data_IF_614253041766
#
_entry.id   IF_614253041766
#
_cell.length_a   1.000
_cell.length_b   1.000
_cell.length_c   1.000
_cell.angle_alpha   90.00
_cell.angle_beta   90.00
_cell.angle_gamma   90.00
#
_symmetry.space_group_name_H-M   'P 1'
#
loop_
_entity.id
_entity.type
_entity.pdbx_description
1 polymer ?
#
# COMPACT_ATOMS: atom_id res chain seq x y z
N UNK A 1 -12.93 -32.29 -34.65
CA UNK A 1 -13.69 -31.02 -34.55
C UNK A 1 -13.86 -31.07 -33.51
N UNK A 2 -13.40 -29.70 -32.68
CA UNK A 2 -13.52 -29.16 -31.44
C UNK A 2 -13.31 -28.10 -31.59
N UNK A 3 -14.45 -27.05 -31.44
CA UNK A 3 -14.75 -25.67 -31.23
C UNK A 3 -14.45 -25.28 -29.61
N UNK A 4 -12.88 -24.27 -30.11
CA UNK A 4 -12.80 -23.39 -28.89
C UNK A 4 -13.45 -22.37 -29.06
N UNK A 5 -14.84 -22.14 -27.75
CA UNK A 5 -14.69 -20.76 -27.39
C UNK A 5 -14.22 -19.95 -26.55
N UNK A 6 -13.71 -18.85 -27.53
CA UNK A 6 -13.39 -17.41 -27.33
C UNK A 6 -14.22 -16.93 -25.93
N UNK A 7 -13.55 -17.13 -24.85
CA UNK A 7 -13.83 -16.47 -23.53
C UNK A 7 -13.61 -13.76 -24.01
N UNK A 8 -14.38 -13.66 -23.91
CA UNK A 8 -15.02 -12.42 -24.09
C UNK A 8 -14.04 -11.53 -22.73
N UNK A 9 -12.90 -10.77 -23.13
CA UNK A 9 -12.43 -10.47 -21.84
C UNK A 9 -13.31 -8.73 -22.00
N UNK A 10 -14.11 -8.49 -21.17
CA UNK A 10 -14.89 -7.24 -20.55
C UNK A 10 -13.38 -6.31 -20.35
N UNK A 11 -13.90 -4.97 -21.13
CA UNK A 11 -12.88 -4.40 -21.33
C UNK A 11 -12.80 -3.20 -19.60
N UNK A 12 -12.15 -2.83 -19.10
CA UNK A 12 -12.12 -1.96 -18.22
C UNK A 12 -11.28 -0.57 -18.89
N UNK A 13 -12.31 0.54 -18.42
CA UNK A 13 -12.16 1.88 -19.00
C UNK A 13 -10.72 2.21 -19.20
N UNK A 14 -10.15 2.42 -19.97
CA UNK A 14 -8.45 2.89 -20.12
C UNK A 14 -8.94 4.47 -19.88
N UNK A 15 -7.84 5.07 -19.37
CA UNK A 15 -7.52 6.16 -19.33
C UNK A 15 -7.03 6.95 -21.13
N UNK A 16 -7.25 7.83 -21.72
CA UNK A 16 -6.76 7.61 -23.18
C UNK A 16 -5.97 8.23 -23.78
N UNK A 17 -4.74 8.39 -22.56
CA UNK A 17 -2.90 8.67 -22.56
C UNK A 17 -2.87 7.54 -23.20
N UNK A 18 -3.03 6.40 -22.76
CA UNK A 18 -1.99 5.25 -23.28
C UNK A 18 -2.41 4.24 -23.78
N UNK A 19 -2.57 4.02 -25.18
CA UNK A 19 -2.36 2.83 -25.61
C UNK A 19 -0.89 2.21 -26.21
N UNK A 20 -1.24 0.56 -25.19
CA UNK A 20 -0.03 -0.05 -25.45
C UNK A 20 -0.57 -0.65 -26.62
N UNK A 21 0.29 -1.07 -27.49
CA UNK A 21 -0.04 -1.60 -28.77
C UNK A 21 0.08 -3.44 -28.42
N UNK A 22 -1.20 -4.04 -29.35
CA UNK A 22 -0.78 -5.97 -29.06
C UNK A 22 0.95 -6.34 -29.10
N UNK A 23 1.66 -5.96 -29.51
CA UNK A 23 3.18 -5.93 -29.24
C UNK A 23 3.51 -5.84 -28.30
N UNK A 24 3.16 -4.65 -27.39
CA UNK A 24 3.98 -3.89 -25.91
C UNK A 24 3.20 -4.90 -25.01
N UNK A 25 2.27 -5.68 -25.02
CA UNK A 25 1.24 -6.77 -24.03
C UNK A 25 2.58 -7.60 -24.50
N UNK A 26 2.42 -8.64 -25.43
CA UNK A 26 2.96 -9.71 -25.38
C UNK A 26 4.97 -9.31 -25.12
N UNK A 27 5.61 -8.24 -25.27
CA UNK A 27 6.32 -8.29 -24.98
C UNK A 27 6.89 -7.84 -23.08
N UNK A 28 5.74 -7.04 -22.84
CA UNK A 28 5.37 -7.12 -21.20
C UNK A 28 5.23 -8.77 -20.26
N UNK A 29 4.87 -9.87 -21.24
CA UNK A 29 4.49 -11.09 -21.00
C UNK A 29 5.71 -11.66 -20.89
N UNK A 30 6.56 -11.38 -21.87
CA UNK A 30 8.26 -12.03 -22.40
C UNK A 30 8.92 -11.46 -21.54
N UNK A 31 9.07 -10.06 -20.70
CA UNK A 31 10.17 -10.18 -19.88
C UNK A 31 9.80 -10.50 -18.94
N UNK A 32 8.71 -10.64 -18.37
CA UNK A 32 8.33 -11.43 -17.45
C UNK A 32 8.51 -12.75 -16.96
N UNK A 33 8.47 -13.91 -17.80
CA UNK A 33 8.78 -14.84 -18.21
C UNK A 33 10.08 -15.35 -18.43
N UNK A 34 11.22 -14.38 -18.62
CA UNK A 34 12.72 -14.10 -18.86
C UNK A 34 13.29 -13.83 -17.58
N UNK A 35 13.95 -14.78 -17.40
CA UNK A 35 14.91 -14.69 -16.24
C UNK A 35 15.95 -13.49 -16.49
N UNK A 36 16.85 -13.00 -15.01
CA UNK A 36 16.68 -12.01 -14.94
C UNK A 36 17.95 -11.06 -16.03
N UNK A 37 18.74 -12.36 -16.41
CA UNK A 37 19.70 -11.71 -17.87
C UNK A 37 19.14 -11.38 -19.37
N UNK A 38 18.55 -11.79 -19.97
CA UNK A 38 17.10 -11.36 -20.65
C UNK A 38 16.18 -10.46 -21.02
N UNK A 39 15.97 -9.70 -20.18
CA UNK A 39 14.86 -8.78 -19.55
C UNK A 39 15.62 -7.46 -19.56
N UNK A 40 16.88 -7.36 -19.85
CA UNK A 40 17.31 -5.97 -19.86
C UNK A 40 17.54 -5.48 -21.35
N UNK A 41 17.40 -5.99 -22.26
CA UNK A 41 17.32 -6.10 -23.39
C UNK A 41 16.13 -4.68 -24.16
N UNK A 42 15.30 -5.07 -23.49
CA UNK A 42 13.99 -4.38 -24.31
C UNK A 42 13.27 -3.15 -23.44
N UNK A 43 13.95 -2.82 -22.63
CA UNK A 43 13.77 -1.85 -22.01
C UNK A 43 14.28 -0.52 -21.58
N UNK A 44 14.54 0.64 -21.50
CA UNK A 44 15.02 1.60 -20.87
C UNK A 44 14.93 1.15 -19.19
N UNK A 45 16.02 0.91 -18.62
CA UNK A 45 15.41 0.36 -16.98
C UNK A 45 15.95 1.54 -16.30
N UNK A 46 14.42 1.92 -16.54
CA UNK A 46 14.07 3.22 -15.31
C UNK A 46 13.61 2.55 -14.24
N UNK A 47 15.03 2.52 -13.41
CA UNK A 47 14.75 2.38 -11.93
C UNK A 47 14.35 3.04 -10.93
N UNK A 48 13.14 3.34 -10.50
CA UNK A 48 12.39 4.01 -9.17
C UNK A 48 11.84 3.94 -8.02
N UNK A 49 12.12 3.97 -7.01
CA UNK A 49 10.78 4.01 -5.87
C UNK A 49 9.57 4.23 -6.23
N UNK A 50 8.58 3.22 -6.35
CA UNK A 50 7.49 3.67 -6.19
C UNK A 50 6.48 3.88 -5.19
N UNK A 51 5.93 5.10 -5.46
CA UNK A 51 4.57 5.32 -4.84
C UNK A 51 3.84 3.99 -4.95
N UNK A 52 2.59 3.48 -3.70
CA UNK A 52 2.13 2.56 -4.32
C UNK A 52 0.22 2.45 -3.45
N UNK A 53 -0.69 2.93 -3.86
CA UNK A 53 -2.07 2.80 -3.06
C UNK A 53 -2.64 2.19 -3.14
N UNK A 54 -3.00 0.84 -1.83
CA UNK A 54 -4.03 -0.08 -1.94
C UNK A 54 -5.14 1.00 -1.33
N UNK A 55 -6.04 0.72 -1.61
CA UNK A 55 -7.27 1.14 -1.00
C UNK A 55 -8.81 0.26 -1.42
N UNK A 56 -9.96 1.18 -1.16
CA UNK A 56 -11.38 0.36 -1.28
C UNK A 56 -11.73 -0.36 -0.47
N UNK A 57 -13.19 -0.50 -0.34
CA UNK A 57 -14.11 -0.90 0.79
C UNK A 57 -13.40 -2.44 1.32
N UNK A 58 -12.66 -3.37 0.67
CA UNK A 58 -12.77 -4.79 0.41
C UNK A 58 -11.37 -4.76 1.55
N UNK A 59 -11.02 -6.06 1.98
CA UNK A 59 -9.94 -6.70 3.06
C UNK A 59 -9.13 -6.92 2.14
N UNK A 60 -7.68 -6.97 2.80
CA UNK A 60 -6.35 -7.58 2.15
C UNK A 60 -5.62 -6.30 2.09
N UNK A 61 -5.81 -5.10 2.21
CA UNK A 61 -4.97 -3.93 1.85
C UNK A 61 -3.60 -3.70 2.73
N UNK A 62 -3.81 -4.07 3.71
CA UNK A 62 -2.71 -4.25 5.15
C UNK A 62 -1.68 -5.12 4.70
N UNK A 63 -2.57 -6.87 4.45
CA UNK A 63 -2.16 -7.64 3.98
C UNK A 63 -1.42 -8.08 2.51
N UNK A 64 -1.69 -7.16 1.78
CA UNK A 64 -0.94 -6.51 0.46
C UNK A 64 0.40 -6.01 0.84
N UNK A 65 0.31 -5.00 1.47
CA UNK A 65 1.42 -4.26 1.90
C UNK A 65 2.24 -4.67 2.36
N UNK A 66 2.52 -5.93 3.56
CA UNK A 66 3.08 -6.99 3.97
C UNK A 66 3.58 -8.03 3.48
N UNK A 67 2.77 -8.49 2.53
CA UNK A 67 3.21 -9.40 1.11
C UNK A 67 4.18 -8.37 0.35
N UNK A 68 4.23 -7.91 0.46
CA UNK A 68 5.55 -6.80 -0.62
C UNK A 68 6.58 -6.74 0.70
N UNK A 69 5.90 -6.10 1.72
CA UNK A 69 7.51 -6.11 2.80
C UNK A 69 8.42 -7.51 2.92
N UNK A 70 7.02 -8.55 3.49
CA UNK A 70 7.88 -9.90 2.92
C UNK A 70 8.87 -10.40 1.59
N UNK A 71 8.74 -9.58 0.37
CA UNK A 71 9.11 -9.99 -0.74
C UNK A 71 10.41 -8.84 -0.89
N UNK A 72 10.53 -7.66 0.07
CA UNK A 72 11.30 -6.78 -0.05
C UNK A 72 12.59 -7.25 0.36
N UNK A 73 11.79 -7.81 2.04
CA UNK A 73 13.15 -8.03 2.98
C UNK A 73 13.61 -9.50 2.36
N UNK A 74 12.88 -10.14 1.80
CA UNK A 74 13.48 -11.43 1.00
C UNK A 74 14.50 -11.12 -0.16
N UNK A 75 14.91 -9.79 -0.66
CA UNK A 75 15.85 -8.94 -1.43
C UNK A 75 16.71 -8.24 -0.99
N UNK A 76 16.93 -8.01 0.36
CA UNK A 76 17.92 -7.37 1.28
C UNK A 76 17.43 -6.20 1.61
N UNK A 77 16.28 -6.15 1.80
CA UNK A 77 15.97 -4.46 1.49
C UNK A 77 15.22 -4.37 2.97
N UNK A 78 15.51 -3.02 3.57
CA UNK A 78 14.77 -3.05 4.60
C UNK A 78 13.84 -1.93 4.37
N UNK A 79 12.77 -2.54 5.88
CA UNK A 79 11.61 -1.84 5.53
C UNK A 79 11.10 -1.30 6.79
N UNK A 80 10.01 -0.07 6.76
CA UNK A 80 9.56 0.16 7.80
C UNK A 80 8.22 0.21 7.50
N UNK A 81 7.16 -0.23 8.79
CA UNK A 81 5.94 0.24 9.09
C UNK A 81 4.98 0.96 10.13
N UNK A 82 4.43 2.11 9.74
CA UNK A 82 4.07 3.00 10.45
C UNK A 82 2.62 2.58 10.74
N UNK A 83 1.84 2.37 11.38
CA UNK A 83 0.44 1.75 11.28
C UNK A 83 -0.01 2.95 12.34
N UNK A 84 -0.76 3.98 11.50
CA UNK A 84 -1.17 5.52 12.12
C UNK A 84 -2.74 5.35 13.37
N UNK A 85 -3.51 4.32 12.81
CA UNK A 85 -4.49 4.33 13.49
C UNK A 85 -4.65 3.03 14.40
N UNK A 86 -3.43 2.08 14.16
CA UNK A 86 -3.66 0.81 15.52
C UNK A 86 -3.54 1.16 16.69
N UNK A 87 -4.15 0.44 17.52
CA UNK A 87 -3.92 0.98 18.61
C UNK A 87 -2.99 -0.41 19.50
N UNK A 88 -3.41 -0.37 21.06
CA UNK A 88 -2.16 -1.34 21.47
C UNK A 88 -2.64 -3.13 21.63
N UNK A 89 -3.34 -3.36 20.76
CA UNK A 89 -3.74 -4.71 20.37
C UNK A 89 -2.46 -5.17 20.03
N UNK A 90 -2.66 -6.45 20.69
CA UNK A 90 -1.75 -7.74 19.62
C UNK A 90 -2.22 -8.28 18.20
N UNK A 91 -1.74 -8.17 17.55
CA UNK A 91 -1.82 -8.86 16.26
C UNK A 91 -0.45 -9.37 16.08
N UNK A 92 -0.87 -10.61 15.48
CA UNK A 92 0.44 -11.43 14.96
C UNK A 92 1.25 -11.41 14.14
N UNK A 93 0.73 -9.99 13.44
CA UNK A 93 2.35 -9.89 12.61
C UNK A 93 3.09 -9.07 13.16
N UNK A 94 2.97 -8.58 14.47
CA UNK A 94 4.08 -7.79 15.46
C UNK A 94 4.85 -9.00 16.19
N UNK A 95 4.51 -10.11 16.19
CA UNK A 95 5.68 -11.11 16.45
C UNK A 95 6.76 -11.89 15.61
N UNK A 96 5.87 -12.07 13.78
CA UNK A 96 6.34 -12.23 13.25
C UNK A 96 7.37 -11.40 12.29
N UNK A 97 7.01 -10.22 12.51
CA UNK A 97 8.04 -9.53 12.16
C UNK A 97 9.71 -9.20 13.12
N UNK A 98 9.30 -9.75 14.13
CA UNK A 98 10.21 -9.57 15.22
C UNK A 98 11.99 -10.79 15.01
N UNK A 99 11.39 -11.76 13.78
CA UNK A 99 11.97 -12.76 13.01
C UNK A 99 12.68 -11.96 11.84
N UNK A 100 13.08 -11.03 11.27
CA UNK A 100 13.32 -10.03 10.63
C UNK A 100 14.53 -8.72 11.00
N UNK A 101 14.63 -8.25 12.60
CA UNK A 101 15.24 -7.75 12.98
C UNK A 101 15.02 -6.85 12.13
N UNK A 102 16.45 -5.74 12.72
CA UNK A 102 16.29 -4.53 12.02
C UNK A 102 15.95 -4.66 10.46
N UNK A 103 16.12 -5.24 9.62
CA UNK A 103 15.56 -5.28 8.36
C UNK A 103 13.71 -5.05 7.99
N UNK A 104 13.17 -5.52 9.13
CA UNK A 104 11.16 -4.81 8.92
C UNK A 104 11.61 -4.62 10.53
N UNK A 105 10.93 -3.02 10.53
CA UNK A 105 10.80 -2.66 11.87
C UNK A 105 9.13 -1.98 11.57
N UNK A 106 8.81 -2.55 12.89
CA UNK A 106 6.81 -2.15 12.69
C UNK A 106 6.57 -1.12 13.84
N UNK A 107 6.22 -0.32 13.91
CA UNK A 107 5.36 0.52 14.68
C UNK A 107 3.98 0.86 15.11
N UNK A 108 2.80 0.23 15.97
CA UNK A 108 1.74 1.32 16.05
C UNK A 108 1.86 2.31 16.34
N UNK A 109 1.01 3.56 15.91
CA UNK A 109 0.96 4.85 16.20
C UNK A 109 -0.46 5.55 16.98
N UNK A 110 -0.90 4.72 16.77
CA UNK A 110 -2.23 5.13 17.02
C UNK A 110 -2.86 4.21 18.55
N UNK A 111 -4.11 4.88 19.50
CA UNK A 111 -4.85 3.97 20.55
C UNK A 111 -5.95 3.14 19.84
N UNK A 112 -6.20 2.62 18.63
CA UNK A 112 -6.77 1.87 18.08
C UNK A 112 -8.41 2.69 17.72
N UNK A 113 -9.22 2.40 17.39
CA UNK A 113 -10.59 2.82 17.06
C UNK A 113 -11.04 3.58 17.49
N UNK A 114 -10.73 4.90 16.25
CA UNK A 114 -11.15 5.72 16.29
C UNK A 114 -12.54 5.75 16.27
N UNK A 115 -13.48 6.45 17.08
CA UNK A 115 -14.81 6.67 17.35
C UNK A 115 -15.20 7.23 15.99
N UNK A 116 -15.74 6.45 14.82
CA UNK A 116 -16.30 7.52 13.62
C UNK A 116 -17.89 7.39 13.49
N UNK A 117 -18.73 8.65 14.06
CA UNK A 117 -19.86 8.92 14.19
C UNK A 117 -19.75 9.68 15.35
N UNK A 118 -18.76 10.57 15.86
CA UNK A 118 -19.29 11.68 16.69
C UNK A 118 -19.19 13.08 15.65
N UNK A 119 -19.64 14.16 16.53
CA UNK A 119 -19.52 15.38 15.77
C UNK A 119 -18.16 16.05 15.66
N UNK A 120 -16.85 15.33 16.02
CA UNK A 120 -15.83 15.75 16.55
C UNK A 120 -14.77 14.60 16.34
N UNK A 121 -13.86 14.61 15.49
CA UNK A 121 -12.75 14.17 15.81
C UNK A 121 -11.86 14.18 17.11
N UNK A 122 -11.70 13.52 18.27
CA UNK A 122 -11.18 13.68 19.30
C UNK A 122 -9.37 14.24 18.79
N UNK A 123 -9.38 15.35 19.69
CA UNK A 123 -7.93 16.56 19.45
C UNK A 123 -6.71 15.44 19.81
N UNK A 124 -6.40 14.52 20.81
CA UNK A 124 -5.69 13.48 20.98
C UNK A 124 -5.69 12.64 20.02
N UNK A 125 -6.68 12.42 19.10
CA UNK A 125 -6.19 11.32 17.78
C UNK A 125 -5.41 11.85 16.89
N UNK A 126 -5.62 13.41 16.48
CA UNK A 126 -5.46 14.29 15.58
C UNK A 126 -3.86 14.59 16.26
N UNK A 127 -3.30 14.43 17.38
CA UNK A 127 -2.38 14.86 17.97
C UNK A 127 -1.23 13.42 17.99
N UNK A 128 -1.51 12.37 17.80
CA UNK A 128 -1.52 10.97 17.63
C UNK A 128 -1.27 11.03 16.12
N UNK A 129 -1.84 10.86 15.18
CA UNK A 129 -1.63 11.32 13.80
C UNK A 129 -0.59 12.25 13.39
N UNK A 130 -0.53 13.27 14.05
CA UNK A 130 0.82 14.22 13.40
C UNK A 130 2.19 14.03 14.18
N UNK A 131 1.97 13.58 15.42
CA UNK A 131 2.80 12.32 16.14
C UNK A 131 3.29 11.68 14.87
N UNK A 132 3.21 10.23 14.42
CA UNK A 132 2.85 9.25 13.32
C UNK A 132 3.65 10.35 12.23
N UNK A 133 2.62 11.49 11.56
CA UNK A 133 3.11 11.60 10.50
C UNK A 133 4.70 12.67 10.40
N UNK A 134 4.89 12.85 11.52
CA UNK A 134 6.41 13.85 12.09
C UNK A 134 8.00 12.68 11.47
N UNK A 135 6.89 11.55 12.24
CA UNK A 135 8.28 10.07 12.03
C UNK A 135 8.41 9.74 10.97
N UNK A 136 6.64 9.77 10.11
CA UNK A 136 6.92 8.56 8.69
C UNK A 136 7.54 9.88 8.02
N UNK A 137 7.83 11.26 8.01
CA UNK A 137 8.32 12.05 6.81
C UNK A 137 10.12 12.37 7.33
N UNK A 138 10.16 11.91 8.34
CA UNK A 138 11.52 12.06 8.65
C UNK A 138 11.86 10.77 8.24
N UNK A 139 11.36 9.55 8.36
CA UNK A 139 12.18 8.17 8.16
C UNK A 139 12.11 8.37 6.13
N UNK A 140 10.92 8.52 5.16
CA UNK A 140 11.19 8.58 4.12
C UNK A 140 11.93 9.37 3.27
N UNK A 141 12.32 10.83 4.57
CA UNK A 141 13.26 11.61 3.46
C UNK A 141 14.61 11.76 4.24
N UNK A 142 14.98 10.83 5.18
CA UNK A 142 16.34 10.01 5.76
C UNK A 142 16.88 9.49 4.59
N UNK A 143 16.28 8.13 3.90
CA UNK A 143 16.89 7.88 2.84
C UNK A 143 17.74 6.13 3.79
N UNK A 144 17.07 5.95 4.75
CA UNK A 144 17.78 5.31 5.17
C UNK A 144 16.76 3.39 5.27
N UNK A 145 15.15 3.79 4.49
CA UNK A 145 14.46 3.08 4.41
C UNK A 145 14.83 2.48 3.21
N UNK A 146 14.25 1.09 2.08
CA UNK A 146 14.68 1.32 1.22
C UNK A 146 12.70 1.08 0.35
N UNK A 147 12.02 0.26 1.74
CA UNK A 147 10.73 0.75 1.81
C UNK A 147 9.83 1.37 3.25
N UNK A 148 9.11 2.12 2.79
CA UNK A 148 8.37 2.81 3.96
C UNK A 148 6.95 2.60 3.56
N UNK A 149 6.06 1.53 4.38
CA UNK A 149 4.20 1.68 4.94
C UNK A 149 3.80 2.35 5.52
N UNK A 150 2.97 3.16 4.70
CA UNK A 150 2.15 3.62 5.66
C UNK A 150 0.45 3.51 6.02
N UNK A 151 0.59 2.53 6.94
CA UNK A 151 -1.12 1.55 7.19
C UNK A 151 -2.12 2.34 7.59
N UNK A 152 -3.31 2.86 6.96
CA UNK A 152 -4.23 3.46 7.29
C UNK A 152 -3.98 4.54 7.49
N UNK A 153 -3.07 5.47 6.89
CA UNK A 153 -3.37 6.90 6.19
C UNK A 153 -3.80 7.51 6.11
N UNK A 154 -4.79 6.78 4.89
CA UNK A 154 -5.86 7.04 3.83
C UNK A 154 -7.47 7.51 4.79
N UNK A 155 -7.27 6.85 6.12
CA UNK A 155 -8.11 6.92 7.04
C UNK A 155 -7.52 7.95 7.80
N UNK A 156 -6.44 8.67 8.24
CA UNK A 156 -5.99 9.59 8.73
C UNK A 156 -6.45 10.33 7.89
N UNK A 157 -6.42 10.74 6.76
CA UNK A 157 -6.74 11.78 5.67
C UNK A 157 -7.92 11.94 5.49
N UNK A 158 -8.81 10.84 5.04
CA UNK A 158 -10.61 10.88 4.84
C UNK A 158 -11.19 11.61 6.50
N UNK A 159 -10.35 11.28 7.36
CA UNK A 159 -11.46 11.72 8.42
C UNK A 159 -10.45 12.97 9.04
N UNK A 160 -10.21 13.63 7.76
CA UNK A 160 -9.45 15.20 8.05
C UNK A 160 -8.18 15.41 9.19
N UNK A 161 -7.86 14.76 9.69
CA UNK A 161 -6.86 14.50 10.80
C UNK A 161 -5.33 14.61 10.17
N UNK A 162 -5.43 14.69 9.12
CA UNK A 162 -4.24 15.13 8.38
C UNK A 162 -4.62 15.58 6.76
N UNK A 163 -3.60 16.59 6.63
CA UNK A 163 -4.02 17.74 5.35
C UNK A 163 -2.99 16.97 4.16
N UNK A 164 -3.73 16.05 2.99
CA UNK A 164 -3.47 15.50 1.66
C UNK A 164 -2.27 16.02 1.04
N UNK A 165 -2.65 17.30 1.79
CA UNK A 165 -1.07 17.99 0.58
C UNK A 165 0.04 18.26 1.37
N UNK A 166 0.16 18.08 2.58
CA UNK A 166 1.59 17.68 3.12
C UNK A 166 1.99 17.11 2.86
N UNK A 167 1.37 15.09 2.73
CA UNK A 167 1.34 14.50 2.34
C UNK A 167 2.06 14.13 0.98
N UNK A 168 1.58 14.72 -0.14
CA UNK A 168 1.46 15.06 -1.36
C UNK A 168 2.93 15.83 -1.28
N UNK A 169 3.29 16.42 -1.01
CA UNK A 169 4.52 17.27 -0.80
C UNK A 169 5.62 16.55 -0.18
N UNK A 170 5.84 15.95 0.59
CA UNK A 170 6.68 14.73 0.68
C UNK A 170 6.71 13.71 0.32
N UNK A 171 5.81 13.00 -0.52
CA UNK A 171 6.02 12.22 -1.88
C UNK A 171 6.48 12.52 -3.17
N UNK A 172 6.47 14.01 -3.01
CA UNK A 172 6.95 14.49 -4.37
C UNK A 172 8.46 14.59 -4.20
N UNK A 173 9.30 14.94 -2.38
CA UNK A 173 10.17 15.02 -2.24
C UNK A 173 10.97 13.84 -1.50
N UNK A 174 10.57 12.84 -1.96
CA UNK A 174 10.83 11.65 -0.98
C UNK A 174 12.27 11.06 -2.02
N UNK A 175 13.17 10.40 -1.96
CA UNK A 175 14.56 10.08 -2.42
C UNK A 175 14.22 8.84 -3.41
N UNK A 176 15.01 9.51 -4.60
CA UNK A 176 14.73 8.78 -6.39
C UNK A 176 14.35 7.46 -5.62
N UNK A 177 15.06 5.98 -5.06
CA UNK A 177 15.02 4.82 -5.25
C UNK A 177 14.14 4.77 -3.92
N UNK A 178 13.18 5.72 -3.04
CA UNK A 178 12.70 5.05 -1.75
C UNK A 178 11.50 4.23 -2.18
N UNK A 179 10.81 3.06 -1.95
CA UNK A 179 9.08 2.90 -2.30
C UNK A 179 7.99 3.05 -1.12
N UNK A 180 7.17 3.75 -1.51
CA UNK A 180 6.14 4.38 -0.60
C UNK A 180 4.95 3.38 -0.83
N UNK A 181 4.12 2.89 0.62
CA UNK A 181 2.93 1.91 0.16
C UNK A 181 2.13 2.92 1.00
N UNK A 182 0.76 3.39 0.88
CA UNK A 182 -0.18 4.12 1.68
C UNK A 182 -1.23 2.85 1.31
N UNK A 183 -1.87 2.81 2.92
CA UNK A 183 -2.94 2.15 2.82
C UNK A 183 -4.51 2.50 3.41
N UNK A 184 -5.46 2.02 3.41
CA UNK A 184 -6.51 2.46 3.80
C UNK A 184 -7.64 2.98 2.83
N UNK A 185 -9.30 3.17 3.50
CA UNK A 185 -10.34 3.22 2.48
C UNK A 185 -9.89 4.72 2.45
N UNK A 186 -10.87 5.30 1.00
CA UNK A 186 -11.29 6.33 0.53
C UNK A 186 -9.86 7.34 0.02
N UNK A 187 -8.86 6.87 -0.50
CA UNK A 187 -7.38 7.40 -0.74
C UNK A 187 -7.68 8.66 -1.87
N UNK A 188 -7.09 9.85 -1.01
CA UNK A 188 -7.37 11.05 -1.43
C UNK A 188 -7.38 11.32 -3.10
N UNK A 189 -7.99 12.07 -3.63
CA UNK A 189 -7.46 12.01 -5.40
C UNK A 189 -5.90 12.64 -5.29
N UNK A 190 -5.44 13.91 -4.56
CA UNK A 190 -4.35 14.07 -4.44
C UNK A 190 -3.09 13.55 -4.52
N UNK A 191 -3.41 12.15 -3.37
CA UNK A 191 -2.54 10.96 -3.52
C UNK A 191 -2.74 10.33 -4.79
N UNK A 192 -3.88 9.71 -5.05
CA UNK A 192 -3.98 9.04 -6.12
C UNK A 192 -3.15 9.20 -7.48
N UNK A 193 -3.41 10.68 -7.45
CA UNK A 193 -2.64 11.28 -8.78
C UNK A 193 -1.02 11.52 -9.14
N UNK A 194 -0.80 11.10 -7.75
CA UNK A 194 0.96 11.16 -7.49
C UNK A 194 1.10 9.62 -7.30
N UNK A 195 0.36 8.45 -7.36
CA UNK A 195 0.51 7.33 -7.07
C UNK A 195 1.19 6.53 -7.99
N UNK A 196 2.33 5.83 -8.65
CA UNK A 196 2.78 5.06 -9.68
C UNK A 196 1.84 3.82 -10.05
N UNK A 197 0.98 3.37 -8.89
CA UNK A 197 0.05 2.20 -8.31
C UNK A 197 -0.53 2.21 -7.79
N UNK A 198 -2.34 2.20 -8.40
CA UNK A 198 -3.44 2.33 -7.33
C UNK A 198 -3.86 0.80 -7.50
N UNK A 199 -4.17 0.54 -6.01
CA UNK A 199 -4.61 -0.77 -6.35
C UNK A 199 -6.42 -0.69 -5.37
N UNK A 200 -7.76 -0.52 -6.30
CA UNK A 200 -8.96 -0.94 -5.68
C UNK A 200 -9.18 -2.44 -5.23
N UNK A 201 -9.71 -2.20 -3.66
CA UNK A 201 -9.82 -3.64 -3.10
C UNK A 201 -11.26 -3.62 -2.83
N UNK A 202 -12.21 -4.39 -3.77
CA UNK A 202 -13.45 -4.14 -3.90
C UNK A 202 -13.89 -5.50 -3.14
N UNK A 203 -14.93 -5.35 -1.77
CA UNK A 203 -15.72 -6.13 -1.05
C UNK A 203 -16.94 -6.74 -2.20
N UNK A 204 -16.50 -7.77 -2.88
CA UNK A 204 -17.15 -8.88 -3.44
C UNK A 204 -18.60 -9.34 -2.44
N UNK A 205 -18.08 -9.89 -1.13
CA UNK A 205 -18.92 -10.53 0.01
C UNK A 205 -17.86 -10.56 1.19
N UNK A 206 -18.48 -10.11 2.39
CA UNK A 206 -17.16 -10.14 3.58
C UNK A 206 -18.11 -11.59 4.15
N UNK A 207 -17.53 -12.58 5.17
CA UNK A 207 -17.90 -13.45 6.04
C UNK A 207 -18.62 -12.63 7.74
N UNK A 208 -18.23 -11.51 8.32
CA UNK A 208 -19.03 -10.51 9.12
C UNK A 208 -21.09 -10.53 8.61
N UNK A 209 -20.69 -10.47 7.23
CA UNK A 209 -22.25 -10.22 6.48
C UNK A 209 -23.26 -11.85 6.67
N UNK A 210 -22.21 -12.73 7.19
CA UNK A 210 -22.99 -14.31 7.71
C UNK A 210 -23.46 -14.25 9.01
N UNK A 211 -22.51 -13.06 10.07
CA UNK A 211 -22.34 -13.82 11.62
C UNK A 211 -21.36 -13.70 11.86
N UNK A 212 -20.32 -14.52 10.97
CA UNK A 212 -18.69 -14.93 11.30
C UNK A 212 -17.93 -13.99 11.24
N UNK A 213 -17.51 -13.72 13.35
CA UNK A 213 -16.80 -13.10 13.82
C UNK A 213 -15.14 -13.17 13.00
N UNK A 214 -14.05 -12.28 13.36
CA UNK A 214 -12.63 -12.10 12.96
C UNK A 214 -12.09 -13.24 13.82
N UNK A 215 -11.77 -14.36 13.22
CA UNK A 215 -10.59 -15.63 13.28
C UNK A 215 -9.08 -14.92 13.43
N UNK A 216 -8.61 -15.31 14.58
CA UNK A 216 -7.07 -15.24 14.98
C UNK A 216 -6.42 -16.10 13.77
N UNK A 217 -5.19 -15.47 13.90
CA UNK A 217 -4.26 -15.95 12.55
C UNK A 217 -4.87 -15.80 11.15
N UNK A 218 -6.15 -15.02 11.00
CA UNK A 218 -6.40 -14.50 10.01
C UNK A 218 -6.94 -12.95 9.53
N UNK A 219 -7.43 -12.53 10.35
CA UNK A 219 -7.91 -11.54 10.94
C UNK A 219 -7.16 -10.77 11.64
N UNK A 220 -6.63 -11.16 12.87
CA UNK A 220 -5.42 -10.80 13.59
C UNK A 220 -4.80 -11.39 14.52
#
# INVERSE_FOLDING_TARGET
MGILRSAAVSRVGANPSVRLSASDHLQWIVAQSAGPRQASHFMNDVRKGLIIVNTGPGKGKTTAAMGTALRAVGNGMRVLMLQFLKGSWHYGELDAVQSFGDKFVMKQMGRGFVKVGGAETDPEDIRMVEEAWAEAEQAILSGQWDLVILDEINYAISYKMLDPERVAEVLRRKPEMVHIILTGRNAHPTIVDLADTVTEMREVKHAYQKGILAQRGIEY
#
